data_IF_988406998944
#
_entry.id   IF_988406998944
#
_cell.length_a   1.000
_cell.length_b   1.000
_cell.length_c   1.000
_cell.angle_alpha   90.00
_cell.angle_beta   90.00
_cell.angle_gamma   90.00
#
_symmetry.space_group_name_H-M   'P 1'
#
loop_
_entity.id
_entity.type
_entity.pdbx_description
1 polymer ?
#
# COMPACT_ATOMS: atom_id res chain seq x y z
N UNK A 1 32.42 -18.10 22.24
CA UNK A 1 31.79 -17.38 20.92
C UNK A 1 30.90 -18.36 20.70
N UNK A 2 29.92 -17.51 21.66
CA UNK A 2 28.23 -17.55 21.49
C UNK A 2 27.38 -17.06 20.46
N UNK A 3 27.31 -17.94 19.47
CA UNK A 3 26.91 -17.36 18.01
C UNK A 3 25.41 -17.27 18.65
N UNK A 4 24.84 -16.24 18.78
CA UNK A 4 23.15 -15.83 18.96
C UNK A 4 22.18 -16.40 17.95
N UNK A 5 21.20 -17.42 18.06
CA UNK A 5 20.25 -17.43 17.00
C UNK A 5 19.38 -16.26 16.25
N UNK A 6 19.59 -15.12 17.18
CA UNK A 6 19.17 -13.90 16.53
C UNK A 6 19.77 -13.62 15.32
N UNK A 7 21.19 -13.44 14.70
CA UNK A 7 21.82 -13.89 13.51
C UNK A 7 21.42 -13.95 12.18
N UNK A 8 20.98 -15.21 12.43
CA UNK A 8 20.10 -15.60 11.09
C UNK A 8 18.94 -15.44 10.55
N UNK A 9 18.17 -14.81 11.42
CA UNK A 9 16.47 -13.96 11.48
C UNK A 9 16.96 -12.74 10.72
N UNK A 10 18.03 -12.01 10.87
CA UNK A 10 18.54 -10.80 10.40
C UNK A 10 19.05 -10.64 8.52
N UNK A 11 19.47 -11.82 8.35
CA UNK A 11 19.92 -12.41 7.18
C UNK A 11 18.91 -12.80 6.25
N UNK A 12 18.02 -12.79 6.61
CA UNK A 12 16.78 -13.72 5.73
C UNK A 12 15.86 -12.46 5.50
N UNK A 13 15.54 -11.89 6.31
CA UNK A 13 14.88 -10.12 6.49
C UNK A 13 14.87 -8.89 5.38
N UNK A 14 16.24 -8.99 5.61
CA UNK A 14 17.02 -7.65 4.50
C UNK A 14 16.51 -7.36 3.39
N UNK A 15 16.70 -9.11 2.53
CA UNK A 15 15.62 -8.80 0.73
C UNK A 15 14.61 -8.76 0.67
N UNK A 16 13.63 -8.83 1.55
CA UNK A 16 12.06 -8.93 2.03
C UNK A 16 11.65 -7.39 1.68
N UNK A 17 12.70 -6.77 2.56
CA UNK A 17 12.76 -5.38 3.02
C UNK A 17 12.83 -4.80 1.85
N UNK A 18 14.18 -4.71 1.17
CA UNK A 18 14.41 -4.34 -0.49
C UNK A 18 14.00 -3.99 -1.38
N UNK A 19 12.80 -5.59 -1.29
CA UNK A 19 12.16 -5.94 -2.81
C UNK A 19 10.83 -5.05 -2.55
N UNK A 20 10.38 -5.31 -1.19
CA UNK A 20 9.16 -4.62 -1.26
C UNK A 20 9.34 -2.74 -1.23
N UNK A 21 10.36 -2.52 -0.72
CA UNK A 21 10.83 -1.06 -0.50
C UNK A 21 10.96 -0.78 -2.19
N UNK A 22 11.63 -1.16 -3.07
CA UNK A 22 11.66 -0.97 -4.43
C UNK A 22 10.56 -1.13 -5.10
N UNK A 23 9.60 -2.48 -4.88
CA UNK A 23 8.72 -2.39 -5.45
C UNK A 23 7.35 -1.25 -5.51
N UNK A 24 7.54 -0.68 -4.08
CA UNK A 24 6.51 0.30 -3.54
C UNK A 24 7.39 2.07 -4.12
N UNK A 25 8.27 1.76 -4.65
CA UNK A 25 9.15 2.70 -5.15
C UNK A 25 8.73 2.85 -6.63
N UNK A 26 9.05 2.09 -7.47
CA UNK A 26 8.38 1.13 -8.67
C UNK A 26 7.14 2.08 -9.22
N UNK A 27 6.21 1.95 -8.33
CA UNK A 27 5.07 2.65 -7.76
C UNK A 27 4.98 3.97 -7.55
N UNK A 28 6.02 4.73 -7.74
CA UNK A 28 5.57 6.21 -6.79
C UNK A 28 5.15 6.31 -5.63
N UNK A 29 5.43 5.56 -4.74
CA UNK A 29 4.32 5.14 -2.98
C UNK A 29 6.07 5.68 -2.37
N UNK A 30 5.58 6.44 -1.36
CA UNK A 30 6.66 7.05 -0.58
C UNK A 30 6.49 6.04 0.67
N UNK A 31 7.38 5.07 1.33
CA UNK A 31 6.61 4.30 2.83
C UNK A 31 8.16 4.67 3.54
N UNK A 32 8.24 5.82 4.21
CA UNK A 32 9.21 5.68 4.98
C UNK A 32 9.48 4.81 6.47
N UNK A 33 8.29 4.69 6.81
CA UNK A 33 8.19 3.92 8.19
C UNK A 33 8.65 2.38 7.68
N UNK A 34 8.92 1.98 6.80
CA UNK A 34 9.05 0.42 6.18
C UNK A 34 10.41 -0.38 7.07
N UNK A 35 9.88 -0.80 8.12
CA UNK A 35 11.00 -1.68 8.53
C UNK A 35 10.21 -3.30 8.79
N UNK A 36 11.12 -4.00 8.72
CA UNK A 36 11.18 -5.59 9.32
C UNK A 36 11.65 -5.85 10.36
N UNK A 37 10.72 -6.15 11.96
CA UNK A 37 10.88 -6.42 13.16
C UNK A 37 10.34 -7.90 13.38
N UNK A 38 11.01 -8.67 13.89
CA UNK A 38 10.61 -9.86 14.87
C UNK A 38 9.25 -10.77 13.90
N UNK A 39 10.20 -10.47 12.57
CA UNK A 39 9.19 -11.42 11.99
C UNK A 39 8.09 -10.45 11.17
N UNK A 40 7.53 -9.61 11.76
CA UNK A 40 7.19 -8.52 10.80
C UNK A 40 7.30 -7.81 9.98
N UNK A 41 6.15 -7.39 9.02
CA UNK A 41 7.24 -6.07 8.15
C UNK A 41 5.71 -5.19 8.57
N UNK A 42 6.53 -4.08 9.30
CA UNK A 42 5.99 -2.74 9.38
C UNK A 42 6.24 -1.27 8.53
N UNK A 43 4.87 -1.56 7.84
CA UNK A 43 4.72 -0.56 7.01
C UNK A 43 4.77 1.01 7.07
N UNK A 44 4.39 1.22 8.39
CA UNK A 44 4.71 2.69 8.84
C UNK A 44 3.23 3.37 8.64
N UNK A 45 3.93 4.74 8.48
CA UNK A 45 2.46 6.03 8.56
C UNK A 45 2.95 6.73 6.93
N UNK A 46 1.52 6.68 6.06
CA UNK A 46 1.45 7.50 4.72
C UNK A 46 0.51 7.82 4.35
N UNK A 47 0.44 8.95 3.55
CA UNK A 47 0.06 9.65 3.32
C UNK A 47 -1.94 9.07 2.81
N UNK A 48 -3.03 9.77 2.99
CA UNK A 48 -4.31 9.17 2.40
C UNK A 48 -4.25 9.02 0.96
N UNK A 49 -3.17 10.27 0.42
CA UNK A 49 -3.25 9.67 -1.09
C UNK A 49 -2.24 8.80 -1.56
N UNK A 50 -1.31 8.35 -0.31
CA UNK A 50 -0.35 7.24 -0.82
C UNK A 50 -1.56 5.99 -0.75
N UNK A 51 -1.71 5.71 0.66
CA UNK A 51 -2.91 4.84 0.36
C UNK A 51 -4.00 4.41 -0.63
N UNK A 52 -4.62 5.78 -1.21
CA UNK A 52 -5.60 5.74 -2.30
C UNK A 52 -4.51 4.62 -3.10
N UNK A 53 -3.81 5.48 -3.94
CA UNK A 53 -2.48 4.69 -4.88
C UNK A 53 -2.28 3.20 -4.52
N UNK A 54 -1.99 2.67 -3.34
CA UNK A 54 -1.79 1.44 -3.13
C UNK A 54 -3.12 0.64 -3.00
N UNK A 55 -4.37 1.38 -2.63
CA UNK A 55 -5.40 0.40 -3.02
C UNK A 55 -5.90 0.45 -4.17
N UNK A 56 -5.76 1.26 -5.23
CA UNK A 56 -5.37 1.31 -6.22
C UNK A 56 -4.46 -0.02 -7.06
N UNK A 57 -3.58 -0.29 -6.58
CA UNK A 57 -2.60 -0.87 -7.42
C UNK A 57 -2.76 -2.64 -7.04
N UNK A 58 -3.57 -2.39 -5.78
CA UNK A 58 -4.08 -3.78 -4.94
C UNK A 58 -5.37 -3.91 -6.41
N UNK A 59 -6.09 -3.38 -6.66
CA UNK A 59 -6.96 -3.85 -7.89
C UNK A 59 -8.07 -3.34 -7.06
N UNK A 60 -7.95 -2.29 -6.02
CA UNK A 60 -9.43 -1.62 -5.78
C UNK A 60 -10.59 -1.05 -6.80
N UNK A 61 -11.33 -0.78 -7.02
CA UNK A 61 -12.24 0.28 -7.49
C UNK A 61 -11.60 1.94 -7.58
N UNK A 62 -11.50 2.48 -8.77
CA UNK A 62 -11.43 3.86 -8.27
C UNK A 62 -12.24 4.39 -7.50
N UNK A 63 -12.17 5.97 -6.46
CA UNK A 63 -13.22 6.54 -6.43
C UNK A 63 -13.70 8.03 -7.32
N UNK A 64 -14.54 7.76 -7.83
CA UNK A 64 -15.13 8.78 -8.94
C UNK A 64 -14.70 10.16 -8.82
N UNK A 65 -15.21 10.21 -7.06
CA UNK A 65 -15.40 11.55 -6.36
C UNK A 65 -14.16 12.12 -6.20
N UNK A 66 -13.99 13.34 -6.82
CA UNK A 66 -12.94 13.94 -6.66
C UNK A 66 -12.77 15.34 -5.05
N UNK A 67 -12.78 14.56 -3.86
CA UNK A 67 -13.39 15.17 -2.64
C UNK A 67 -12.41 15.18 -2.30
N UNK A 68 -11.53 16.01 -1.00
CA UNK A 68 -10.38 16.41 -0.45
C UNK A 68 -10.35 14.64 0.65
N UNK A 69 -9.40 14.42 0.10
CA UNK A 69 -8.71 12.67 0.55
C UNK A 69 -8.68 13.21 2.33
N UNK A 70 -7.82 14.44 2.45
CA UNK A 70 -7.53 14.38 3.86
C UNK A 70 -9.03 14.83 4.98
N UNK A 71 -10.21 14.89 3.91
CA UNK A 71 -10.65 14.57 5.29
C UNK A 71 -11.58 13.66 5.48
N UNK A 72 -12.08 13.31 7.04
CA UNK A 72 -12.35 11.94 7.71
C UNK A 72 -13.50 11.16 6.65
N UNK A 73 -14.50 11.44 6.48
CA UNK A 73 -15.04 10.31 5.28
C UNK A 73 -14.46 9.97 4.61
N UNK A 74 -14.11 10.59 3.88
CA UNK A 74 -12.91 10.58 2.68
C UNK A 74 -11.63 9.36 2.83
N UNK A 75 -10.98 9.88 3.66
CA UNK A 75 -9.74 9.00 4.26
C UNK A 75 -10.61 7.43 4.83
N UNK A 76 -11.45 7.91 5.72
CA UNK A 76 -12.47 6.55 5.58
C UNK A 76 -12.76 5.85 4.36
N UNK A 77 -13.02 6.30 3.26
CA UNK A 77 -13.65 4.94 2.45
C UNK A 77 -12.53 5.07 1.82
N UNK A 78 -10.95 5.51 1.63
CA UNK A 78 -9.55 5.11 0.88
C UNK A 78 -9.51 3.73 2.30
N UNK A 79 -9.00 3.93 3.61
CA UNK A 79 -9.24 2.82 4.06
C UNK A 79 -9.78 1.04 4.27
N UNK A 80 -11.17 1.66 3.84
CA UNK A 80 -11.81 0.48 3.77
C UNK A 80 -11.33 -0.12 2.17
N UNK A 81 -11.44 0.11 1.57
CA UNK A 81 -10.71 0.31 -0.18
C UNK A 81 -9.34 -0.64 -0.13
N UNK A 82 -8.56 -0.08 0.68
CA UNK A 82 -7.46 -0.46 0.91
C UNK A 82 -7.43 -1.98 1.42
N UNK A 83 -7.72 -1.77 2.92
CA UNK A 83 -8.73 -3.13 3.71
C UNK A 83 -9.02 -4.42 2.68
N UNK A 84 -10.25 -4.02 2.40
CA UNK A 84 -10.69 -4.91 1.42
C UNK A 84 -9.87 -5.63 0.17
N UNK A 85 -9.11 -4.91 -0.48
CA UNK A 85 -8.23 -5.12 -1.70
C UNK A 85 -6.60 -6.06 -1.08
N UNK A 86 -6.24 -5.46 0.07
CA UNK A 86 -5.33 -6.07 1.02
C UNK A 86 -5.84 -7.41 0.87
N UNK A 87 -7.04 -7.76 1.98
CA UNK A 87 -7.38 -9.27 1.99
C UNK A 87 -7.75 -9.67 1.06
N UNK A 88 -7.69 -9.28 -0.63
CA UNK A 88 -8.11 -9.87 -1.41
C UNK A 88 -6.72 -10.41 -2.16
N UNK A 89 -5.81 -9.42 -2.07
CA UNK A 89 -4.59 -9.75 -2.20
C UNK A 89 -3.38 -11.74 -1.72
N UNK A 90 -4.00 -10.76 -0.34
CA UNK A 90 -2.70 -11.80 1.14
C UNK A 90 -3.65 -12.61 1.26
N UNK A 91 -5.28 -13.19 0.47
CA UNK A 91 -6.41 -14.66 0.88
C UNK A 91 -6.34 -14.50 1.69
N UNK A 92 -7.27 -13.28 2.61
CA UNK A 92 -7.80 -13.59 3.56
C UNK A 92 -6.46 -12.71 4.95
N UNK A 93 -5.95 -11.96 4.46
CA UNK A 93 -4.97 -11.23 5.41
C UNK A 93 -5.75 -9.92 6.05
N UNK A 94 -5.26 -9.50 7.33
CA UNK A 94 -6.09 -8.14 7.46
C UNK A 94 -5.16 -7.28 7.73
N UNK A 95 -5.69 -5.61 7.46
CA UNK A 95 -4.90 -4.61 7.56
C UNK A 95 -5.21 -3.67 8.58
N UNK A 96 -4.64 -3.45 9.77
CA UNK A 96 -5.64 -2.43 10.59
C UNK A 96 -4.91 -1.19 10.40
N UNK A 97 -5.71 -0.40 10.06
CA UNK A 97 -5.88 1.15 9.49
C UNK A 97 -6.01 2.16 10.59
N UNK A 98 -5.37 3.17 10.99
CA UNK A 98 -5.45 4.11 11.85
C UNK A 98 -5.59 5.65 11.24
N UNK A 99 -6.54 6.25 11.31
CA UNK A 99 -6.55 8.04 10.63
C UNK A 99 -6.07 8.67 11.52
N UNK A 100 -4.55 9.48 11.34
CA UNK A 100 -4.37 10.44 11.85
C UNK A 100 -4.88 11.82 11.06
N UNK A 101 -5.92 12.45 11.72
CA UNK A 101 -6.43 14.00 11.17
C UNK A 101 -5.56 15.14 11.23
N UNK A 102 -4.25 15.42 11.08
CA UNK A 102 -3.33 16.32 11.21
C UNK A 102 -2.55 16.03 12.32
N UNK A 103 -1.58 16.24 12.92
CA UNK A 103 -1.18 16.74 13.56
C UNK A 103 -0.39 18.34 13.74
N UNK A 104 -1.26 18.91 14.67
CA UNK A 104 -1.05 20.16 15.27
C UNK A 104 0.72 20.36 15.57
N UNK A 105 1.09 19.99 16.48
CA UNK A 105 2.56 19.49 16.68
C UNK A 105 3.82 19.44 15.39
N UNK A 106 3.48 18.76 14.18
CA UNK A 106 3.76 18.29 13.42
C UNK A 106 4.13 18.87 12.42
N UNK A 107 2.67 19.95 11.57
CA UNK A 107 2.57 20.21 10.29
C UNK A 107 3.18 19.44 9.01
N UNK A 108 2.36 18.08 9.06
CA UNK A 108 2.05 17.23 8.40
C UNK A 108 0.85 17.04 7.73
N UNK A 109 0.89 16.56 7.07
CA UNK A 109 -0.72 16.22 6.12
C UNK A 109 -1.11 14.77 6.85
N UNK A 110 -3.22 14.80 6.63
CA UNK A 110 -3.09 14.05 7.55
C UNK A 110 -2.70 12.66 6.62
N UNK A 111 -2.54 11.60 7.53
CA UNK A 111 -1.78 10.16 8.15
C UNK A 111 -2.61 9.08 7.93
N UNK A 112 -2.29 7.71 7.47
CA UNK A 112 -2.62 6.55 7.48
C UNK A 112 -1.40 5.87 8.16
N UNK A 113 -1.73 4.97 9.59
CA UNK A 113 -0.61 4.26 10.00
C UNK A 113 -1.27 2.48 9.45
N UNK A 114 -0.75 1.98 8.85
CA UNK A 114 -0.78 0.90 8.14
C UNK A 114 -0.41 -0.41 10.04
N UNK A 115 -1.01 -1.08 10.50
CA UNK A 115 -0.16 -2.10 11.32
C UNK A 115 0.49 -3.29 10.66
N UNK A 116 1.55 -3.59 11.56
CA UNK A 116 2.63 -4.91 10.95
C UNK A 116 1.98 -5.91 10.37
N UNK A 117 2.44 -6.25 9.33
CA UNK A 117 1.64 -7.57 9.05
C UNK A 117 2.64 -8.87 8.71
N UNK A 118 2.30 -9.82 8.71
CA UNK A 118 3.29 -11.13 8.68
C UNK A 118 4.33 -11.22 7.31
N UNK A 119 5.46 -11.88 7.76
CA UNK A 119 6.69 -12.15 6.95
C UNK A 119 5.41 -13.03 5.37
N UNK A 120 4.29 -13.52 5.44
CA UNK A 120 3.93 -14.13 4.96
C UNK A 120 2.59 -13.18 3.86
N UNK A 121 2.51 -12.45 4.46
CA UNK A 121 1.06 -11.25 3.69
C UNK A 121 2.42 -10.49 2.95
N UNK A 122 3.26 -10.22 3.29
CA UNK A 122 4.22 -8.94 2.59
C UNK A 122 4.60 -9.88 1.68
N UNK A 123 5.36 -11.20 1.63
CA UNK A 123 5.81 -11.92 0.41
C UNK A 123 4.35 -11.74 -0.54
N UNK A 124 3.16 -11.68 -0.49
CA UNK A 124 1.59 -12.29 -1.09
C UNK A 124 1.28 -10.82 -1.45
N UNK A 125 1.73 -9.96 -1.00
CA UNK A 125 1.64 -8.27 -1.38
C UNK A 125 3.03 -7.92 -2.06
N UNK A 126 3.86 -8.13 -1.79
CA UNK A 126 5.24 -8.26 -2.93
C UNK A 126 4.53 -9.02 -4.35
N UNK A 127 4.43 -10.17 -4.41
CA UNK A 127 4.18 -10.61 -5.38
C UNK A 127 2.84 -10.09 -6.41
N UNK A 128 1.69 -9.56 -5.45
CA UNK A 128 1.03 -8.65 -6.17
C UNK A 128 1.60 -7.52 -7.21
N UNK A 129 2.22 -6.73 -6.21
CA UNK A 129 2.46 -5.31 -6.86
C UNK A 129 3.66 -5.18 -8.25
N UNK A 130 4.40 -7.18 -7.98
CA UNK A 130 5.19 -7.29 -9.11
C UNK A 130 4.44 -7.51 -10.39
N UNK A 131 2.97 -8.00 -9.86
CA UNK A 131 2.17 -8.50 -11.55
C UNK A 131 1.44 -7.41 -11.73
N UNK A 132 1.26 -6.49 -11.13
CA UNK A 132 1.13 -5.11 -11.04
C UNK A 132 1.78 -4.08 -12.25
N UNK A 133 3.37 -4.30 -11.35
CA UNK A 133 4.44 -3.82 -12.70
C UNK A 133 4.62 -4.51 -13.85
N UNK A 134 4.52 -5.69 -14.00
CA UNK A 134 4.75 -6.20 -15.38
C UNK A 134 3.47 -6.44 -16.45
N UNK A 135 2.24 -5.30 -15.71
CA UNK A 135 1.30 -5.17 -17.01
C UNK A 135 1.74 -3.81 -17.40
N UNK A 136 2.08 -4.09 -18.69
CA UNK A 136 2.14 -2.76 -19.32
C UNK A 136 0.29 -2.31 -19.35
N UNK A 137 0.09 -0.63 -19.74
CA UNK A 137 -0.85 -0.12 -19.05
C UNK A 137 -1.82 -0.19 -20.16
N UNK A 138 -1.55 -0.87 -21.26
CA UNK A 138 -2.43 -1.23 -22.26
C UNK A 138 -3.82 -1.88 -22.15
N UNK A 139 -4.30 -1.20 -22.21
CA UNK A 139 -5.93 -1.50 -22.01
C UNK A 139 -7.20 0.05 -21.42
N UNK A 140 -6.91 0.99 -21.53
CA UNK A 140 -8.20 1.91 -21.64
C UNK A 140 -7.67 3.32 -22.34
N UNK A 141 -7.72 2.82 -23.91
CA UNK A 141 -8.10 3.17 -25.04
C UNK A 141 -8.81 2.78 -25.73
N UNK A 142 -10.39 2.89 -25.95
CA UNK A 142 -11.12 1.79 -26.17
C UNK A 142 -12.68 1.80 -26.01
N UNK A 143 -13.74 3.16 -25.57
CA UNK A 143 -13.93 3.42 -27.41
C UNK A 143 -15.23 4.49 -26.80
N UNK A 144 -14.94 5.25 -27.44
CA UNK A 144 -16.34 6.03 -28.00
C UNK A 144 -16.47 6.97 -28.56
N UNK A 145 -15.57 7.15 -29.63
CA UNK A 145 -15.70 8.07 -30.81
C UNK A 145 -17.81 8.01 -31.54
N UNK A 146 -18.44 9.01 -30.88
CA UNK A 146 -19.52 9.34 -31.56
C UNK A 146 -19.51 10.67 -32.80
N UNK A 147 -19.75 9.71 -34.01
CA UNK A 147 -19.86 10.80 -34.80
C UNK A 147 -21.18 11.08 -34.75
N UNK A 148 -21.78 12.76 -34.63
CA UNK A 148 -23.19 12.96 -35.31
C UNK A 148 -23.30 13.54 -35.85
N UNK A 149 -23.22 14.00 -37.04
CA UNK A 149 -23.31 15.41 -38.00
C UNK A 149 -24.98 14.67 -38.83
N UNK A 150 -25.97 15.66 -38.51
CA UNK A 150 -26.96 15.89 -39.78
C UNK A 150 -25.76 16.90 -41.02
#
# INVERSE_FOLDING_TARGET
MSTSPDDAHAHYTTPLHDALRTALRTHGLHVPGLSVEQGAVHLGDVTVTTADRLARLLGAPVQETRRNLDEWPEARLVMRRLGAAFKTVTGGGFLDLYFHHDCVRCDRDAAVTLSPISLREAQRLLSALSRTASLPSETREATAHQPHAP
#
